data_IF_553567925764
#
_entry.id   IF_553567925764
#
_cell.length_a   1.000
_cell.length_b   1.000
_cell.length_c   1.000
_cell.angle_alpha   90.00
_cell.angle_beta   90.00
_cell.angle_gamma   90.00
#
_symmetry.space_group_name_H-M   'P 1'
#
loop_
_entity.id
_entity.type
_entity.pdbx_description
1 polymer ?
#
# COMPACT_ATOMS: atom_id res chain seq x y z
N UNK A 1 26.33 23.74 -60.88
CA UNK A 1 26.28 24.33 -60.17
C UNK A 1 24.72 25.77 -60.22
N UNK A 2 23.96 25.71 -59.22
CA UNK A 2 23.98 25.51 -57.80
C UNK A 2 22.42 26.25 -57.85
N UNK A 3 20.90 25.26 -57.53
CA UNK A 3 19.80 25.93 -56.82
C UNK A 3 20.19 26.68 -55.65
N UNK A 4 19.04 27.71 -55.21
CA UNK A 4 19.43 27.97 -53.71
C UNK A 4 17.99 27.09 -53.35
N UNK A 5 18.05 26.56 -52.35
CA UNK A 5 17.13 25.67 -51.37
C UNK A 5 16.35 26.57 -50.75
N UNK A 6 15.38 27.60 -50.44
CA UNK A 6 14.81 27.56 -49.60
C UNK A 6 13.34 26.51 -49.54
N UNK A 7 13.53 25.51 -48.33
CA UNK A 7 12.78 24.60 -47.95
C UNK A 7 12.03 24.68 -46.40
N UNK A 8 11.32 25.32 -46.15
CA UNK A 8 10.04 25.21 -45.57
C UNK A 8 10.78 24.90 -43.94
N UNK A 9 9.96 25.79 -43.07
CA UNK A 9 9.65 25.58 -41.48
C UNK A 9 8.82 24.20 -41.45
N UNK A 10 9.10 23.67 -40.36
CA UNK A 10 7.80 23.27 -39.04
C UNK A 10 8.24 22.62 -38.18
N UNK A 11 8.43 22.53 -37.21
CA UNK A 11 8.89 21.39 -35.93
C UNK A 11 8.24 20.27 -36.00
N UNK A 12 9.43 19.71 -36.08
CA UNK A 12 8.79 17.84 -35.50
C UNK A 12 9.36 17.76 -34.05
N UNK A 13 8.97 18.68 -32.84
CA UNK A 13 9.01 18.28 -31.65
C UNK A 13 8.62 16.55 -30.98
N UNK A 14 9.25 15.54 -31.34
CA UNK A 14 8.89 14.48 -30.88
C UNK A 14 8.71 14.75 -29.11
N UNK A 15 7.51 14.97 -28.64
CA UNK A 15 7.09 14.90 -27.66
C UNK A 15 7.27 13.50 -26.32
N UNK A 16 8.27 13.11 -26.31
CA UNK A 16 8.43 11.95 -25.20
C UNK A 16 7.56 11.98 -24.47
N UNK A 17 6.24 11.74 -24.33
CA UNK A 17 5.71 11.24 -23.48
C UNK A 17 6.24 10.65 -22.01
N UNK A 18 6.91 11.03 -21.06
CA UNK A 18 7.51 10.46 -20.08
C UNK A 18 6.41 9.41 -19.42
N UNK A 19 6.73 8.46 -19.05
CA UNK A 19 5.16 7.63 -18.19
C UNK A 19 5.50 8.87 -17.43
N UNK A 20 3.55 9.02 -17.05
CA UNK A 20 2.87 9.67 -15.84
C UNK A 20 3.46 8.94 -14.80
N UNK A 21 4.38 9.71 -13.95
CA UNK A 21 4.67 8.66 -12.43
C UNK A 21 2.63 8.93 -11.91
N UNK A 22 2.82 7.89 -11.35
CA UNK A 22 1.19 7.47 -11.70
C UNK A 22 1.24 7.68 -9.99
N UNK A 23 0.88 8.79 -9.39
CA UNK A 23 0.61 8.83 -8.00
C UNK A 23 0.37 7.40 -7.24
N UNK A 24 1.40 7.65 -6.27
CA UNK A 24 0.99 6.20 -4.94
C UNK A 24 -0.44 6.37 -4.90
N UNK A 25 -1.49 5.86 -4.34
CA UNK A 25 -2.38 5.54 -3.92
C UNK A 25 -2.58 6.55 -2.03
N UNK A 26 -3.40 7.38 -1.92
CA UNK A 26 -4.16 7.64 -0.61
C UNK A 26 -3.87 6.73 0.67
N UNK A 27 -3.56 7.03 1.32
CA UNK A 27 -3.52 6.11 2.89
C UNK A 27 -5.42 6.10 2.97
N UNK A 28 -6.28 5.25 3.30
CA UNK A 28 -7.47 5.13 3.55
C UNK A 28 -7.91 4.76 4.72
N UNK A 29 -8.34 5.28 5.93
CA UNK A 29 -8.98 5.72 7.38
C UNK A 29 -10.51 5.13 7.25
N UNK A 30 -10.76 4.50 8.18
CA UNK A 30 -12.26 4.09 8.41
C UNK A 30 -12.36 4.59 10.23
N UNK A 31 -13.15 5.19 10.08
CA UNK A 31 -13.49 6.15 11.91
C UNK A 31 -14.55 5.53 12.93
N UNK A 32 -15.09 4.44 12.05
CA UNK A 32 -16.19 3.99 12.54
C UNK A 32 -15.76 2.57 13.76
N UNK A 33 -17.09 2.66 14.80
CA UNK A 33 -17.11 1.27 15.53
C UNK A 33 -17.57 0.17 15.09
N UNK A 34 -16.91 -0.56 15.36
CA UNK A 34 -17.15 -2.25 14.61
C UNK A 34 -16.55 -3.53 15.30
N UNK A 35 -17.05 -4.47 14.98
CA UNK A 35 -16.20 -5.68 15.23
C UNK A 35 -15.23 -5.83 13.55
N UNK A 36 -13.88 -6.58 14.17
CA UNK A 36 -13.04 -6.77 13.02
C UNK A 36 -13.86 -7.14 11.58
N UNK A 37 -14.93 -8.45 11.71
CA UNK A 37 -15.63 -8.55 10.25
C UNK A 37 -15.87 -7.85 9.68
N UNK A 38 -16.94 -6.03 10.14
CA UNK A 38 -17.44 -5.06 10.09
C UNK A 38 -16.50 -4.13 9.33
N UNK A 39 -15.42 -3.89 10.37
CA UNK A 39 -14.29 -3.06 9.43
C UNK A 39 -13.60 -3.33 8.36
N UNK A 40 -13.23 -4.73 8.10
CA UNK A 40 -12.18 -4.85 6.75
C UNK A 40 -14.04 -4.87 6.16
N UNK A 41 -14.94 -5.52 6.03
CA UNK A 41 -16.12 -5.32 4.90
C UNK A 41 -16.17 -3.65 4.62
N UNK A 42 -16.46 -3.11 5.38
CA UNK A 42 -16.26 -1.56 5.37
C UNK A 42 -15.28 -0.94 4.65
N UNK A 43 -14.11 -1.44 5.07
CA UNK A 43 -12.71 -1.06 3.91
C UNK A 43 -12.86 -1.70 2.55
N UNK A 44 -13.39 -3.02 2.54
CA UNK A 44 -13.39 -3.50 0.88
C UNK A 44 -14.06 -3.00 0.10
N UNK A 45 -15.81 -2.47 0.85
CA UNK A 45 -16.83 -2.06 0.30
C UNK A 45 -15.81 -0.36 -0.48
N UNK A 46 -15.24 0.62 0.51
CA UNK A 46 -14.50 1.67 0.74
C UNK A 46 -13.33 1.21 -0.74
N UNK A 47 -12.26 0.42 -0.61
CA UNK A 47 -11.48 0.40 -1.70
C UNK A 47 -12.18 -0.54 -2.96
N UNK A 48 -13.01 -0.97 -3.18
CA UNK A 48 -14.14 -1.64 -4.25
C UNK A 48 -13.24 -3.05 -4.63
N UNK A 49 -12.71 -3.36 -3.55
CA UNK A 49 -12.32 -4.96 -4.59
C UNK A 49 -13.11 -6.04 -3.44
N UNK A 50 -13.02 -7.23 -4.82
CA UNK A 50 -13.38 -8.34 -4.37
C UNK A 50 -12.72 -9.35 -3.61
N UNK A 51 -12.96 -10.65 -3.60
CA UNK A 51 -12.16 -11.87 -3.16
C UNK A 51 -11.39 -12.37 -3.80
N UNK A 52 -9.97 -12.88 -4.30
CA UNK A 52 -9.41 -13.59 -4.85
C UNK A 52 -10.46 -14.72 -5.16
N UNK A 53 -10.02 -15.26 -6.66
CA UNK A 53 -11.08 -16.55 -7.46
C UNK A 53 -9.97 -18.03 -6.97
N UNK A 54 -8.31 -17.12 -7.37
CA UNK A 54 -7.71 -18.10 -6.93
C UNK A 54 -7.00 -18.42 -5.72
N UNK A 55 -7.20 -19.44 -4.94
CA UNK A 55 -6.50 -19.85 -3.26
C UNK A 55 -5.31 -19.15 -3.15
N UNK A 56 -4.30 -19.35 -3.88
CA UNK A 56 -3.05 -18.33 -4.22
C UNK A 56 -2.53 -18.08 -5.26
N UNK A 57 -2.07 -16.81 -5.29
CA UNK A 57 -0.98 -15.92 -6.14
C UNK A 57 0.02 -15.23 -6.12
N UNK A 58 0.54 -14.31 -6.78
CA UNK A 58 1.51 -13.52 -6.54
C UNK A 58 0.59 -12.11 -7.04
N UNK A 59 1.47 -11.23 -6.17
CA UNK A 59 0.32 -9.66 -6.52
C UNK A 59 0.94 -9.21 -8.07
N UNK A 60 1.33 -9.49 -8.37
CA UNK A 60 1.54 -9.11 -9.57
C UNK A 60 0.56 -9.76 -10.47
N UNK A 61 0.07 -11.02 -10.34
CA UNK A 61 -0.72 -11.80 -11.25
C UNK A 61 -2.18 -11.61 -10.86
N UNK A 62 -2.10 -11.29 -9.07
CA UNK A 62 -3.57 -11.19 -8.85
C UNK A 62 -4.14 -9.96 -9.67
N UNK A 63 -5.53 -10.61 -10.16
CA UNK A 63 -6.49 -9.48 -10.60
C UNK A 63 -6.80 -8.27 -10.32
N UNK A 64 -7.12 -7.30 -10.36
CA UNK A 64 -6.83 -5.67 -9.97
C UNK A 64 -8.51 -5.81 -9.53
N UNK A 65 -8.54 -4.57 -8.30
CA UNK A 65 -9.84 -4.98 -8.08
C UNK A 65 -9.94 -5.89 -6.83
N UNK A 66 -9.22 -6.74 -6.11
CA UNK A 66 -9.26 -7.90 -5.50
C UNK A 66 -8.61 -7.65 -4.33
N UNK A 67 -8.73 -8.42 -3.40
CA UNK A 67 -7.75 -8.53 -1.79
C UNK A 67 -7.94 -10.40 -1.61
N UNK A 68 -6.52 -10.49 -0.80
CA UNK A 68 -6.09 -11.54 -0.58
C UNK A 68 -5.10 -11.46 1.28
N UNK A 69 -4.71 -12.88 1.17
CA UNK A 69 -4.22 -12.05 2.87
C UNK A 69 -2.80 -12.76 2.84
N UNK A 70 -1.79 -12.45 3.92
CA UNK A 70 -0.48 -12.51 3.60
C UNK A 70 -0.20 -12.90 5.07
N UNK A 71 0.43 -14.18 5.51
CA UNK A 71 0.86 -14.49 6.63
C UNK A 71 2.07 -13.09 6.88
N UNK A 72 1.93 -13.07 8.37
CA UNK A 72 2.81 -11.42 8.63
C UNK A 72 4.57 -11.84 8.85
N UNK A 73 5.13 -13.51 9.03
CA UNK A 73 6.43 -13.58 8.13
C UNK A 73 6.66 -13.26 7.25
N UNK A 74 5.82 -13.67 5.92
CA UNK A 74 6.03 -13.49 4.74
C UNK A 74 5.95 -12.15 4.16
N UNK A 75 5.56 -11.51 4.87
CA UNK A 75 4.92 -9.81 4.67
C UNK A 75 6.08 -8.96 4.65
N UNK A 76 6.87 -9.41 5.84
CA UNK A 76 7.84 -8.82 6.44
C UNK A 76 8.95 -8.93 5.50
N UNK A 77 9.50 -10.01 4.96
CA UNK A 77 10.70 -10.73 4.51
C UNK A 77 10.13 -9.68 3.33
N UNK A 78 8.79 -9.53 2.45
CA UNK A 78 8.97 -9.17 0.86
C UNK A 78 9.21 -7.79 1.33
N UNK A 79 8.80 -6.92 2.58
CA UNK A 79 9.04 -5.31 2.54
C UNK A 79 10.11 -5.05 2.98
N UNK A 80 11.49 -5.91 4.02
CA UNK A 80 12.21 -5.84 4.20
C UNK A 80 13.06 -5.81 2.70
N UNK A 81 12.82 -7.06 2.03
CA UNK A 81 13.56 -7.04 0.66
C UNK A 81 12.95 -6.11 -0.51
N UNK A 82 12.04 -5.29 -0.04
CA UNK A 82 11.42 -4.14 -0.99
C UNK A 82 11.00 -5.18 -2.10
N UNK A 83 10.19 -6.11 -2.07
CA UNK A 83 9.82 -6.67 -3.07
C UNK A 83 7.77 -6.57 -3.17
N UNK A 84 8.04 -6.16 -4.62
CA UNK A 84 6.61 -5.80 -4.61
C UNK A 84 5.79 -7.13 -4.48
N UNK A 85 6.15 -7.98 -5.45
CA UNK A 85 5.68 -9.11 -5.41
C UNK A 85 5.15 -10.16 -4.68
N UNK A 86 4.21 -9.96 -3.61
CA UNK A 86 3.60 -10.43 -2.57
C UNK A 86 3.10 -11.58 -2.97
N UNK A 87 2.98 -12.76 -1.70
CA UNK A 87 2.55 -14.28 -2.13
C UNK A 87 1.02 -13.68 -1.32
N UNK A 88 0.12 -14.18 -2.20
CA UNK A 88 -1.68 -13.86 -1.64
C UNK A 88 -2.18 -15.29 -1.66
N UNK A 89 -2.89 -15.35 -0.14
CA UNK A 89 -3.69 -16.63 0.22
C UNK A 89 -4.94 -16.04 -0.06
N UNK A 90 -6.23 -16.34 -0.97
CA UNK A 90 -7.15 -16.36 -0.74
C UNK A 90 -8.31 -16.23 0.76
N UNK A 91 -7.90 -17.44 1.14
CA UNK A 91 -8.31 -17.25 2.95
C UNK A 91 -7.29 -16.66 3.55
N UNK A 92 -7.09 -16.68 4.98
CA UNK A 92 -6.50 -16.27 5.68
C UNK A 92 -5.98 -17.29 6.27
N UNK A 93 -4.37 -17.71 6.04
CA UNK A 93 -3.66 -18.75 6.44
C UNK A 93 -3.33 -18.98 8.38
N UNK A 94 -3.54 -17.69 8.58
CA UNK A 94 -3.42 -17.90 10.10
C UNK A 94 -4.54 -16.23 10.84
N UNK A 95 -5.01 -16.80 11.61
CA UNK A 95 -5.94 -16.09 12.45
C UNK A 95 -5.09 -14.13 12.27
N UNK A 96 -3.97 -13.72 12.61
CA UNK A 96 -3.72 -12.85 12.27
C UNK A 96 -2.68 -12.32 10.89
N UNK A 97 -3.58 -12.67 10.17
CA UNK A 97 -3.18 -12.78 8.83
C UNK A 97 -3.09 -11.10 8.66
N UNK A 98 -2.09 -10.19 7.71
CA UNK A 98 -2.79 -9.45 7.32
C UNK A 98 -3.60 -9.35 6.01
N UNK A 99 -4.13 -8.46 5.87
CA UNK A 99 -5.08 -8.38 4.12
C UNK A 99 -4.34 -7.30 3.88
N UNK A 100 -4.23 -7.50 2.45
CA UNK A 100 -3.87 -7.01 1.04
C UNK A 100 -4.70 -6.55 0.18
N UNK A 101 -5.40 -5.15 -0.27
CA UNK A 101 -5.94 -5.14 -1.39
C UNK A 101 -4.69 -4.47 -2.79
N UNK A 102 -5.29 -5.21 -3.97
CA UNK A 102 -4.61 -4.89 -5.52
C UNK A 102 -6.21 -3.90 -5.98
N UNK A 103 -5.54 -3.01 -5.81
CA UNK A 103 -6.88 -1.58 -6.62
C UNK A 103 -7.23 -1.97 -8.25
N UNK A 104 -8.12 -1.38 -8.54
CA UNK A 104 -8.23 -1.73 -9.87
C UNK A 104 -7.26 -0.96 -10.74
N UNK A 105 -6.38 -0.09 -10.35
CA UNK A 105 -5.44 0.74 -11.08
C UNK A 105 -4.02 0.36 -10.77
N UNK A 106 -3.93 -1.38 -9.82
CA UNK A 106 -3.08 -1.86 -10.26
C UNK A 106 -2.16 -2.02 -8.80
N UNK A 107 -2.27 -0.47 -7.87
CA UNK A 107 -1.18 -0.39 -7.01
C UNK A 107 -2.00 -1.28 -5.52
N UNK A 108 -1.52 -1.37 -4.44
CA UNK A 108 -1.42 -2.47 -3.64
C UNK A 108 -1.90 -1.53 -2.24
N UNK A 109 -2.53 -1.74 -1.56
CA UNK A 109 -2.83 -1.29 -0.24
C UNK A 109 -2.21 -2.47 0.80
N UNK A 110 -1.89 -2.50 2.20
CA UNK A 110 -1.94 -3.30 3.13
C UNK A 110 -2.66 -2.60 4.40
N UNK A 111 -3.67 -3.44 4.47
CA UNK A 111 -4.93 -3.17 5.68
C UNK A 111 -4.77 -4.06 7.38
N UNK A 112 -4.80 -3.00 8.00
CA UNK A 112 -4.55 -3.75 9.29
C UNK A 112 -5.93 -2.54 10.35
N UNK A 113 -4.69 -2.59 11.76
CA UNK A 113 -5.53 -1.45 12.53
C UNK A 113 -4.53 -0.38 13.37
N UNK A 114 -4.51 1.04 13.51
CA UNK A 114 -4.06 1.62 14.25
C UNK A 114 -4.46 2.40 15.29
N UNK A 115 -3.79 3.39 16.17
CA UNK A 115 -4.01 3.95 16.89
C UNK A 115 -4.69 5.16 16.39
N UNK A 116 -5.81 6.07 16.84
CA UNK A 116 -6.57 7.41 16.72
C UNK A 116 -5.90 8.32 16.19
N UNK A 117 -4.61 8.36 17.20
CA UNK A 117 -3.68 9.30 16.87
C UNK A 117 -3.10 9.69 15.96
N UNK A 118 -2.98 8.83 15.31
CA UNK A 118 -1.99 8.82 13.71
C UNK A 118 -3.15 9.09 12.45
N UNK A 119 -4.11 9.07 13.12
CA UNK A 119 -5.34 8.90 11.87
C UNK A 119 -5.32 10.22 11.07
N UNK A 120 -5.52 11.31 11.61
CA UNK A 120 -5.12 12.65 10.95
C UNK A 120 -3.98 12.72 9.65
N UNK A 121 -2.47 12.12 11.10
CA UNK A 121 -1.68 12.44 9.71
C UNK A 121 -1.50 11.53 8.61
N UNK A 122 -1.90 10.24 8.85
CA UNK A 122 -2.10 9.13 7.92
C UNK A 122 -2.59 9.65 6.41
N UNK A 123 -4.13 10.65 6.63
CA UNK A 123 -5.25 10.76 5.89
C UNK A 123 -4.27 12.25 4.76
N UNK A 124 -3.48 12.84 6.22
CA UNK A 124 -3.42 14.27 5.13
C UNK A 124 -2.61 14.13 4.03
N UNK A 125 -2.44 15.57 3.00
CA UNK A 125 -2.04 14.94 2.21
C UNK A 125 -0.49 16.08 2.73
N UNK A 126 -0.25 16.51 3.38
CA UNK A 126 0.91 17.39 3.76
C UNK A 126 1.43 16.57 4.65
N UNK A 127 1.59 15.71 5.24
CA UNK A 127 2.30 14.42 6.10
C UNK A 127 3.75 14.90 6.20
N UNK A 128 4.42 14.90 7.09
CA UNK A 128 5.86 14.93 7.18
C UNK A 128 6.74 13.91 5.97
N UNK A 129 7.60 14.43 5.37
CA UNK A 129 8.47 13.06 4.25
C UNK A 129 8.37 11.66 4.40
N UNK A 130 8.80 11.43 6.28
CA UNK A 130 8.22 10.33 6.40
C UNK A 130 7.59 10.13 7.96
N UNK A 131 6.55 9.56 8.12
CA UNK A 131 5.60 9.41 9.05
C UNK A 131 6.13 7.63 9.94
N UNK A 132 6.76 7.95 10.95
CA UNK A 132 6.81 6.18 12.06
C UNK A 132 5.42 5.98 11.79
N UNK A 133 4.77 4.76 11.65
CA UNK A 133 3.61 4.04 12.15
C UNK A 133 3.50 2.67 12.79
N UNK A 134 2.29 2.28 13.61
CA UNK A 134 2.60 0.84 13.44
C UNK A 134 0.88 0.14 13.28
N UNK A 135 1.08 -0.18 12.48
CA UNK A 135 0.08 -1.45 11.74
C UNK A 135 0.03 -2.38 12.42
N UNK A 136 -1.26 -2.86 13.25
CA UNK A 136 -1.72 -3.99 13.93
C UNK A 136 -2.72 -4.99 13.02
N UNK A 137 -2.15 -6.75 13.15
CA UNK A 137 -3.01 -7.19 11.82
C UNK A 137 -4.60 -7.55 12.42
N UNK A 138 -4.84 -7.29 13.70
CA UNK A 138 -6.34 -7.12 14.44
C UNK A 138 -6.61 -6.38 15.06
N UNK A 139 -8.06 -6.03 15.24
CA UNK A 139 -7.98 -4.70 16.11
C UNK A 139 -7.44 -5.11 17.79
N UNK A 140 -6.84 -3.84 18.32
CA UNK A 140 -6.79 -3.60 19.87
C UNK A 140 -6.98 -2.86 20.72
N UNK A 141 -7.15 -2.66 21.68
CA UNK A 141 -8.08 -1.10 22.76
C UNK A 141 -6.98 -0.23 22.41
N UNK A 142 -6.02 -0.34 22.18
CA UNK A 142 -5.10 0.74 21.90
C UNK A 142 -5.08 1.32 20.11
N UNK A 143 -5.54 0.39 19.25
CA UNK A 143 -5.62 0.37 17.95
C UNK A 143 -6.96 -0.06 16.83
N UNK A 144 -7.86 0.67 17.47
CA UNK A 144 -9.28 0.79 16.70
C UNK A 144 -9.47 0.69 15.62
N UNK A 145 -8.78 1.52 14.82
CA UNK A 145 -8.89 2.28 13.46
C UNK A 145 -8.48 1.07 12.23
N UNK A 146 -9.57 0.90 11.37
CA UNK A 146 -9.08 -0.03 10.56
C UNK A 146 -8.26 1.31 9.60
N UNK A 147 -7.67 0.67 8.72
CA UNK A 147 -6.00 1.64 7.90
C UNK A 147 -6.19 1.05 6.79
N UNK A 148 -5.89 1.79 6.05
CA UNK A 148 -5.26 1.03 4.56
C UNK A 148 -4.37 1.65 4.03
N UNK A 149 -3.07 1.00 3.63
CA UNK A 149 -2.00 2.38 3.88
C UNK A 149 -0.94 1.58 2.40
N UNK A 150 -0.31 2.37 1.35
CA UNK A 150 0.28 1.95 0.48
C UNK A 150 1.36 1.33 0.58
N UNK A 151 1.70 -0.05 0.22
CA UNK A 151 2.95 -1.09 0.27
C UNK A 151 3.99 -0.04 -0.29
N UNK A 152 3.91 0.40 -2.01
CA UNK A 152 5.28 0.99 -2.12
C UNK A 152 5.54 1.95 -1.54
N UNK A 153 5.29 2.56 -0.81
CA UNK A 153 5.53 3.36 0.63
C UNK A 153 5.63 2.89 1.48
N UNK A 154 5.75 1.92 1.94
CA UNK A 154 6.35 1.50 3.33
C UNK A 154 8.06 0.96 3.38
N UNK A 155 8.15 1.75 3.88
CA UNK A 155 10.19 1.37 4.47
C UNK A 155 9.92 0.42 5.91
N UNK A 156 10.17 -0.88 5.96
CA UNK A 156 10.10 -1.82 7.14
C UNK A 156 11.62 -2.00 7.30
N UNK A 157 12.76 -1.44 8.71
CA UNK A 157 13.24 -2.20 9.11
C UNK A 157 13.24 -3.18 9.93
N UNK A 158 12.47 -3.77 10.72
CA UNK A 158 12.10 -5.01 11.34
C UNK A 158 11.08 -5.96 10.68
N UNK A 159 11.35 -7.38 11.49
CA UNK A 159 10.13 -7.92 11.06
C UNK A 159 9.23 -7.77 11.88
N UNK A 160 7.75 -8.37 11.57
CA UNK A 160 6.86 -8.19 12.20
C UNK A 160 7.00 -8.86 13.59
N UNK A 161 6.34 -8.18 14.66
CA UNK A 161 6.43 -9.18 16.02
C UNK A 161 4.76 -9.07 16.95
N UNK A 162 5.18 -10.31 17.67
CA UNK A 162 3.50 -10.43 18.05
C UNK A 162 3.22 -10.00 19.46
N UNK A 163 2.47 -9.43 19.51
CA UNK A 163 2.44 -8.61 21.01
C UNK A 163 2.70 -9.17 22.26
N UNK A 164 1.56 -10.77 22.17
CA UNK A 164 1.45 -11.71 23.38
C UNK A 164 2.33 -12.90 22.60
N UNK A 165 3.68 -13.08 22.55
CA UNK A 165 4.34 -14.28 21.66
C UNK A 165 3.50 -15.18 22.00
N UNK A 166 3.41 -15.96 23.08
CA UNK A 166 2.51 -17.12 24.03
C UNK A 166 1.05 -17.35 23.25
N UNK A 167 0.49 -16.20 22.89
CA UNK A 167 -0.84 -16.64 22.09
C UNK A 167 -0.58 -16.98 20.82
N UNK A 168 -0.79 -17.55 20.22
CA UNK A 168 -0.64 -17.90 18.81
C UNK A 168 -1.58 -16.88 17.68
N UNK A 169 -2.80 -16.59 18.37
CA UNK A 169 -4.19 -15.79 18.03
C UNK A 169 -3.64 -14.34 17.77
N UNK A 170 -2.67 -14.03 18.70
CA UNK A 170 -2.13 -12.38 19.17
C UNK A 170 -2.53 -11.61 17.90
N UNK A 171 -2.26 -10.43 17.47
CA UNK A 171 -2.05 -9.52 17.10
C UNK A 171 -0.85 -9.49 16.89
N UNK A 172 -0.45 -9.15 15.40
CA UNK A 172 1.17 -8.90 14.83
C UNK A 172 1.01 -7.43 14.41
N UNK A 173 1.97 -6.49 15.09
CA UNK A 173 2.46 -5.47 14.82
C UNK A 173 3.76 -5.47 13.90
N UNK A 174 3.26 -4.61 13.34
CA UNK A 174 4.37 -3.74 11.51
C UNK A 174 4.47 -2.31 12.09
N UNK A 175 5.97 -2.26 12.71
CA UNK A 175 6.50 -1.19 12.50
C UNK A 175 7.16 -0.56 11.49
N UNK A 176 6.73 0.55 10.74
CA UNK A 176 7.44 0.92 9.48
C UNK A 176 7.32 2.35 9.76
N UNK A 177 8.23 3.01 8.06
CA UNK A 177 8.19 4.52 7.91
C UNK A 177 7.30 4.36 6.83
N UNK A 178 6.04 4.96 6.62
CA UNK A 178 5.20 5.45 5.62
C UNK A 178 5.53 6.94 5.20
N UNK A 179 6.46 6.61 3.91
CA UNK A 179 6.83 8.02 2.59
C UNK A 179 5.66 8.25 2.00
N UNK A 180 6.42 10.19 2.48
CA UNK A 180 5.07 10.71 1.76
C UNK A 180 4.50 11.17 0.00
N UNK A 181 3.71 11.42 -0.09
CA UNK A 181 3.74 11.70 -2.09
C UNK A 181 4.32 12.18 -2.60
N UNK A 182 4.52 13.26 -1.87
CA UNK A 182 5.09 14.51 -2.34
C UNK A 182 6.46 14.27 -3.50
N UNK A 183 6.59 14.25 -4.52
CA UNK A 183 7.36 13.85 -5.96
C UNK A 183 8.23 14.33 -5.32
N UNK A 184 9.45 13.81 -5.69
CA UNK A 184 11.08 13.61 -5.53
C UNK A 184 11.08 14.78 -7.05
N UNK A 185 10.51 16.08 -6.95
CA UNK A 185 11.11 16.99 -8.18
C UNK A 185 12.93 17.19 -7.72
N UNK A 186 13.10 15.93 -9.10
CA UNK A 186 15.06 16.14 -9.03
C UNK A 186 15.40 17.95 -8.97
N UNK A 187 16.69 17.54 -8.34
CA UNK A 187 16.94 18.88 -8.28
C UNK A 187 17.23 19.33 -10.05
N UNK A 188 16.70 20.25 -10.49
CA UNK A 188 16.80 20.58 -11.73
C UNK A 188 18.16 21.42 -11.80
N UNK A 189 19.41 20.59 -11.91
CA UNK A 189 21.01 21.14 -12.17
C UNK A 189 20.55 22.48 -12.00
N UNK A 190 21.38 23.44 -11.35
CA UNK A 190 21.67 24.90 -11.72
C UNK A 190 23.25 24.74 -11.35
#
# INVERSE_FOLDING_TARGET
>A
MAFPYENAAAPGGKTEVLPIQKAAPAAVVIETAGNEVELRRHMRAKTGVVELKTEKVRFSQAPTGSFGFIAPPSLGIALVMQSADLELDKVAPVANAYEVHKLADGSGLLVGFMGKELAPEVSSSERPHTLRIAIYSNPLGKAPLIVAVPIIKLMVDRMPTRIEPKKLDSAVMLEMDLQSTANRKSPIGQ
#
